data_IF_776127329300
#
_entry.id   IF_776127329300
#
_cell.length_a   1.000
_cell.length_b   1.000
_cell.length_c   1.000
_cell.angle_alpha   90.00
_cell.angle_beta   90.00
_cell.angle_gamma   90.00
#
_symmetry.space_group_name_H-M   'P 1'
#
loop_
_entity.id
_entity.type
_entity.pdbx_description
1 polymer ?
#
# COMPACT_ATOMS: atom_id res chain seq x y z
N UNK A 1 15.95 22.14 -19.99
CA UNK A 1 15.73 22.56 -18.81
C UNK A 1 16.33 22.25 -17.39
N UNK A 2 16.02 22.72 -16.22
CA UNK A 2 16.19 22.05 -14.89
C UNK A 2 15.28 20.76 -14.92
N UNK A 3 16.53 20.02 -14.34
CA UNK A 3 15.58 18.63 -13.81
C UNK A 3 14.27 19.45 -12.73
N UNK A 4 13.00 18.81 -12.11
CA UNK A 4 12.15 18.51 -11.99
C UNK A 4 12.10 18.59 -10.20
N UNK A 5 12.45 18.92 -9.14
CA UNK A 5 12.87 18.80 -7.63
C UNK A 5 11.81 17.87 -7.20
N UNK A 6 12.38 16.44 -6.84
CA UNK A 6 11.40 15.41 -6.24
C UNK A 6 11.96 15.60 -4.81
N UNK A 7 10.87 15.82 -3.74
CA UNK A 7 10.62 15.68 -2.26
C UNK A 7 10.32 13.81 -1.77
N UNK A 8 11.50 13.59 -1.33
CA UNK A 8 10.95 12.38 -0.57
C UNK A 8 10.46 12.63 0.80
N UNK A 9 9.19 11.83 0.78
CA UNK A 9 8.73 12.06 2.09
C UNK A 9 8.78 10.38 2.93
N UNK A 10 9.59 10.96 3.90
CA UNK A 10 9.79 9.25 4.81
C UNK A 10 8.83 10.06 6.12
N UNK A 11 7.61 9.20 6.66
CA UNK A 11 7.56 8.90 8.36
C UNK A 11 8.17 7.78 8.86
N UNK A 12 8.97 8.06 10.10
CA UNK A 12 9.69 7.22 10.41
C UNK A 12 9.00 6.87 12.30
N UNK A 13 9.10 5.93 12.42
CA UNK A 13 8.42 5.82 14.10
C UNK A 13 9.17 4.50 14.33
N UNK A 14 9.75 4.57 15.67
CA UNK A 14 10.64 3.32 15.70
C UNK A 14 11.26 2.63 14.95
N UNK A 15 12.08 3.22 13.84
CA UNK A 15 12.41 2.63 12.62
C UNK A 15 14.19 2.21 12.68
N UNK A 16 14.43 1.99 13.91
CA UNK A 16 16.57 2.37 13.83
C UNK A 16 17.05 1.12 13.27
N UNK A 17 16.29 -0.34 13.00
CA UNK A 17 16.36 -1.03 12.22
C UNK A 17 16.84 -0.89 10.86
N UNK A 18 15.79 -0.48 10.62
CA UNK A 18 15.92 -0.30 8.73
C UNK A 18 16.05 1.36 8.25
N UNK A 19 15.83 2.27 8.69
CA UNK A 19 15.68 3.58 8.17
C UNK A 19 17.24 3.88 7.66
N UNK A 20 18.40 3.37 8.28
CA UNK A 20 19.77 3.70 7.33
C UNK A 20 19.48 2.83 6.27
N UNK A 21 19.26 1.40 5.79
CA UNK A 21 19.19 0.53 4.47
C UNK A 21 18.31 1.76 3.32
N UNK A 22 16.85 1.89 4.40
CA UNK A 22 16.03 3.06 3.21
C UNK A 22 16.40 4.15 2.82
N UNK A 23 17.07 5.34 3.63
CA UNK A 23 18.15 6.34 3.67
C UNK A 23 19.01 6.06 2.32
N UNK A 24 19.94 5.05 2.75
CA UNK A 24 20.94 4.75 1.77
C UNK A 24 20.50 4.21 0.38
N UNK A 25 19.14 3.48 0.01
CA UNK A 25 18.50 3.23 -1.39
C UNK A 25 18.10 4.56 -1.74
N UNK A 26 17.65 5.72 -1.32
CA UNK A 26 17.26 7.32 -1.53
C UNK A 26 18.18 7.76 -2.21
N UNK A 27 19.30 8.04 -1.75
CA UNK A 27 20.82 8.62 -1.91
C UNK A 27 21.17 8.14 -2.46
N UNK A 28 20.88 6.97 -3.17
CA UNK A 28 21.78 6.09 -4.37
C UNK A 28 20.58 6.14 -6.03
N UNK A 29 19.30 6.84 -5.61
CA UNK A 29 19.10 6.84 -6.90
C UNK A 29 19.58 7.64 -8.05
N UNK A 30 19.22 7.13 -9.21
CA UNK A 30 20.07 7.71 -10.05
C UNK A 30 20.04 9.46 -10.78
N UNK A 31 18.47 9.75 -10.14
CA UNK A 31 18.13 10.58 -10.41
C UNK A 31 18.09 11.35 -8.85
N UNK A 32 19.17 12.70 -9.68
CA UNK A 32 19.79 13.44 -7.90
C UNK A 32 19.20 14.66 -7.56
N UNK A 33 18.21 14.91 -8.38
CA UNK A 33 17.87 16.52 -8.08
C UNK A 33 16.77 15.98 -7.41
N UNK A 34 16.75 15.53 -5.89
CA UNK A 34 15.82 15.37 -4.81
C UNK A 34 16.07 15.91 -3.50
N UNK A 35 15.05 16.41 -2.99
CA UNK A 35 15.17 16.41 -1.38
C UNK A 35 14.69 15.32 -0.55
N UNK A 36 15.14 14.70 0.65
CA UNK A 36 14.85 14.05 1.77
C UNK A 36 14.08 14.56 2.98
N UNK A 37 12.78 14.39 2.85
CA UNK A 37 12.50 15.14 4.37
C UNK A 37 11.80 13.85 5.27
N UNK A 38 12.78 13.22 6.50
CA UNK A 38 12.45 12.39 7.18
C UNK A 38 11.94 13.19 8.21
N UNK A 39 10.28 12.65 8.81
CA UNK A 39 9.93 12.83 9.93
C UNK A 39 9.71 12.02 11.01
N UNK A 40 10.25 12.17 12.21
CA UNK A 40 10.29 11.05 13.26
C UNK A 40 9.09 11.83 13.96
N UNK A 41 7.84 10.27 14.25
CA UNK A 41 6.84 10.84 14.59
C UNK A 41 6.93 10.40 16.27
N UNK A 42 7.77 10.89 16.83
CA UNK A 42 8.04 10.61 18.59
C UNK A 42 8.70 9.48 18.47
N UNK A 43 9.92 8.35 17.75
CA UNK A 43 10.45 7.81 18.20
C UNK A 43 11.14 7.47 19.56
N UNK A 44 11.11 6.27 20.20
CA UNK A 44 12.03 5.90 21.69
C UNK A 44 13.16 5.07 20.81
N UNK A 45 13.26 4.54 20.22
CA UNK A 45 14.85 4.06 19.36
C UNK A 45 15.64 5.05 19.02
N UNK A 46 16.74 4.79 18.64
CA UNK A 46 17.44 5.36 17.93
C UNK A 46 17.58 5.75 16.20
N UNK A 47 15.88 6.18 16.07
CA UNK A 47 15.65 6.36 15.08
C UNK A 47 16.15 8.08 14.51
N UNK A 48 16.06 8.85 15.24
CA UNK A 48 16.34 10.42 14.97
C UNK A 48 18.00 10.39 15.02
N UNK A 49 18.46 9.63 15.78
CA UNK A 49 20.13 9.90 15.93
C UNK A 49 20.54 9.17 14.62
N UNK A 50 20.22 8.27 13.90
CA UNK A 50 20.55 7.86 12.52
C UNK A 50 20.12 8.58 11.76
N UNK A 51 19.22 9.34 11.69
CA UNK A 51 18.99 10.07 10.77
C UNK A 51 19.47 11.24 10.96
N UNK A 52 20.00 11.73 11.62
CA UNK A 52 20.93 13.00 11.64
C UNK A 52 22.50 12.99 11.39
N UNK A 53 22.64 11.41 11.77
CA UNK A 53 23.92 11.15 10.55
C UNK A 53 23.84 11.25 9.40
N UNK A 54 22.89 11.05 8.50
CA UNK A 54 22.36 11.60 7.00
C UNK A 54 22.48 13.29 7.21
N UNK A 55 21.73 13.45 8.06
CA UNK A 55 21.76 15.02 7.70
C UNK A 55 23.09 16.00 7.86
N UNK A 56 23.90 15.44 8.73
CA UNK A 56 25.38 15.83 8.74
C UNK A 56 26.12 15.53 7.65
N UNK A 57 25.88 14.82 6.92
CA UNK A 57 27.07 14.00 5.41
C UNK A 57 26.29 14.52 4.13
N UNK A 58 24.68 14.92 4.24
CA UNK A 58 23.81 15.08 3.12
C UNK A 58 22.97 16.45 3.06
N UNK A 59 23.06 17.29 2.61
CA UNK A 59 22.73 18.39 2.71
C UNK A 59 21.30 18.19 2.13
N UNK A 60 20.79 17.28 1.37
CA UNK A 60 19.79 16.84 0.63
C UNK A 60 19.05 16.62 1.94
N UNK A 61 18.88 16.11 3.29
CA UNK A 61 18.31 15.09 4.22
C UNK A 61 18.08 16.34 5.58
N UNK A 62 17.09 16.25 5.13
CA UNK A 62 16.08 16.76 6.66
C UNK A 62 15.58 15.99 7.59
N UNK A 63 16.09 16.33 8.90
CA UNK A 63 14.79 15.63 10.09
C UNK A 63 14.02 16.71 10.49
N UNK A 64 12.80 16.29 11.15
CA UNK A 64 12.12 16.95 11.75
C UNK A 64 11.36 15.90 12.52
N UNK A 65 11.31 16.46 13.67
CA UNK A 65 10.55 15.49 14.87
C UNK A 65 9.36 16.51 15.57
N UNK A 66 8.89 15.39 15.53
CA UNK A 66 7.30 15.51 16.16
C UNK A 66 6.60 14.93 16.74
N UNK A 67 5.98 15.36 18.19
CA UNK A 67 5.18 14.32 18.96
C UNK A 67 4.01 13.13 17.99
N UNK A 68 3.82 11.86 18.44
CA UNK A 68 3.89 10.47 17.62
C UNK A 68 2.23 11.24 17.73
N UNK A 69 1.56 11.69 16.01
CA UNK A 69 0.48 11.91 15.87
C UNK A 69 -0.35 10.63 14.72
N UNK A 70 0.86 9.51 14.49
CA UNK A 70 0.30 9.29 13.01
C UNK A 70 0.93 9.20 11.91
N UNK A 71 0.83 8.05 11.20
CA UNK A 71 1.64 7.68 9.83
C UNK A 71 1.41 8.94 9.02
N UNK A 72 -0.11 8.86 9.09
CA UNK A 72 -0.49 10.36 7.77
C UNK A 72 -0.66 11.55 8.08
N UNK A 73 -0.44 11.54 9.62
CA UNK A 73 0.41 13.41 10.23
C UNK A 73 1.44 13.45 9.88
N UNK A 74 2.45 12.75 10.01
CA UNK A 74 3.93 12.47 9.76
C UNK A 74 4.53 12.42 8.56
N UNK A 75 3.28 12.14 7.32
CA UNK A 75 3.37 12.51 5.62
C UNK A 75 3.05 13.82 5.39
N UNK A 76 2.05 14.16 6.23
CA UNK A 76 1.50 15.89 5.95
C UNK A 76 2.30 16.63 6.17
N UNK A 77 3.21 16.70 7.87
CA UNK A 77 3.82 17.22 7.56
C UNK A 77 5.45 17.34 6.74
N UNK A 78 5.87 16.52 6.63
CA UNK A 78 6.91 16.28 5.91
C UNK A 78 6.41 17.01 4.10
N UNK A 79 4.65 16.83 3.61
CA UNK A 79 4.38 17.38 2.33
C UNK A 79 4.52 18.87 2.66
N UNK A 80 4.32 19.31 3.38
CA UNK A 80 4.31 20.91 4.11
C UNK A 80 5.38 21.39 4.14
N UNK A 81 6.18 20.81 3.94
CA UNK A 81 7.52 21.42 4.50
C UNK A 81 8.33 21.39 2.58
N UNK A 82 7.58 20.02 2.03
CA UNK A 82 8.30 19.99 0.98
C UNK A 82 8.07 21.18 -0.65
N UNK A 83 8.98 21.18 -1.48
CA UNK A 83 9.22 22.00 -2.36
C UNK A 83 9.06 21.58 -3.58
N UNK A 84 9.56 20.23 -3.82
CA UNK A 84 9.24 19.44 -4.96
C UNK A 84 7.96 19.50 -5.80
N UNK A 85 8.42 19.61 -7.27
CA UNK A 85 7.31 19.43 -8.28
C UNK A 85 6.44 18.20 -7.99
N UNK A 86 7.31 16.92 -7.74
CA UNK A 86 7.06 15.74 -7.21
C UNK A 86 7.09 15.38 -5.67
N UNK A 87 6.23 14.79 -5.55
CA UNK A 87 6.27 13.96 -3.81
C UNK A 87 6.01 12.65 -4.13
N UNK A 88 7.53 11.50 -3.67
CA UNK A 88 7.63 10.32 -2.96
C UNK A 88 7.81 10.23 -1.90
N UNK A 89 6.11 9.31 -1.62
CA UNK A 89 6.71 8.64 0.09
C UNK A 89 7.12 7.64 -0.48
N UNK A 90 8.10 7.31 0.67
CA UNK A 90 8.35 5.80 1.09
C UNK A 90 8.44 5.88 2.93
N UNK A 91 8.61 4.68 2.98
CA UNK A 91 7.98 3.88 4.48
C UNK A 91 9.44 3.70 4.76
N UNK A 92 9.84 4.03 6.04
CA UNK A 92 11.04 3.69 7.27
C UNK A 92 12.09 2.66 6.82
N UNK A 93 10.83 1.20 6.48
CA UNK A 93 11.45 0.20 6.06
C UNK A 93 12.06 -0.80 5.05
N UNK A 94 11.23 0.55 3.67
CA UNK A 94 10.87 -0.38 2.33
C UNK A 94 12.30 0.22 1.81
N UNK A 95 13.17 -0.24 0.58
CA UNK A 95 14.04 -0.15 -0.07
C UNK A 95 13.56 0.38 -1.84
N UNK A 96 13.86 0.70 -2.11
CA UNK A 96 13.86 1.31 -4.04
C UNK A 96 15.12 1.30 -4.57
N UNK A 97 14.62 0.08 -5.55
CA UNK A 97 15.72 0.00 -6.94
C UNK A 97 16.45 1.71 -7.43
N UNK A 98 17.23 2.10 -7.82
CA UNK A 98 18.06 3.09 -8.08
C UNK A 98 17.52 3.57 -8.95
N UNK A 99 16.62 2.99 -10.09
CA UNK A 99 16.14 3.84 -11.31
C UNK A 99 14.49 3.76 -11.11
N UNK A 100 14.07 4.05 -9.62
CA UNK A 100 13.12 4.32 -9.17
C UNK A 100 12.08 5.76 -9.77
N UNK A 101 12.93 6.61 -9.57
CA UNK A 101 12.55 7.98 -9.38
C UNK A 101 12.79 8.46 -10.78
N UNK A 102 13.92 8.12 -11.83
CA UNK A 102 14.10 8.42 -12.89
C UNK A 102 12.60 8.11 -13.87
N UNK A 103 12.53 6.65 -13.84
CA UNK A 103 11.75 6.00 -14.58
C UNK A 103 10.40 7.11 -14.32
N UNK A 104 10.17 7.06 -13.23
CA UNK A 104 8.78 7.51 -12.89
C UNK A 104 8.71 8.84 -13.20
N UNK A 105 9.46 9.66 -13.42
CA UNK A 105 9.78 11.35 -12.99
C UNK A 105 9.09 11.48 -14.83
N UNK A 106 10.13 10.68 -15.53
CA UNK A 106 10.51 10.71 -16.81
C UNK A 106 8.79 10.24 -17.41
N UNK A 107 8.24 9.09 -16.76
CA UNK A 107 7.18 8.92 -17.39
C UNK A 107 5.82 10.01 -16.99
N UNK A 108 6.03 10.48 -15.83
CA UNK A 108 4.82 11.44 -15.57
C UNK A 108 5.49 13.19 -16.41
N UNK A 109 6.24 13.10 -16.55
CA UNK A 109 6.86 14.18 -17.70
C UNK A 109 6.17 13.99 -19.08
N UNK A 110 6.36 12.57 -19.68
CA UNK A 110 5.75 12.35 -20.89
C UNK A 110 3.84 12.18 -20.97
N UNK A 111 3.49 12.35 -19.78
CA UNK A 111 2.03 11.94 -19.73
C UNK A 111 1.28 12.98 -19.68
N UNK A 112 1.90 13.95 -19.33
CA UNK A 112 1.37 15.44 -19.04
C UNK A 112 0.62 16.21 -17.71
N UNK A 113 0.21 17.04 -17.60
CA UNK A 113 -0.11 17.44 -16.75
C UNK A 113 -2.35 16.71 -16.06
N UNK A 114 -2.30 16.54 -16.90
CA UNK A 114 -3.79 15.62 -16.14
C UNK A 114 -3.23 14.43 -15.35
N UNK A 115 -2.33 13.93 -15.25
CA UNK A 115 -1.59 12.83 -14.44
C UNK A 115 -0.76 13.50 -13.70
N UNK A 116 -1.96 13.12 -12.05
CA UNK A 116 -1.79 13.15 -11.14
C UNK A 116 -1.06 11.85 -10.21
N UNK A 117 -0.45 10.94 -10.55
CA UNK A 117 0.15 10.37 -10.48
C UNK A 117 0.74 8.77 -10.84
N UNK A 118 1.79 8.35 -10.62
CA UNK A 118 2.37 7.56 -11.36
C UNK A 118 2.93 6.21 -10.39
N UNK A 119 2.76 5.26 -10.91
CA UNK A 119 3.20 4.44 -9.59
C UNK A 119 3.65 2.86 -10.34
N UNK A 120 4.40 1.87 -9.42
CA UNK A 120 4.93 0.87 -9.87
C UNK A 120 4.89 -0.16 -9.35
N UNK A 121 5.59 -1.49 -9.70
CA UNK A 121 5.05 -3.15 -9.05
C UNK A 121 6.08 -2.89 -7.82
N UNK A 122 5.58 -3.66 -6.85
CA UNK A 122 6.58 -4.11 -5.63
C UNK A 122 7.53 -5.43 -5.47
N UNK A 123 8.68 -5.87 -5.13
CA UNK A 123 9.12 -7.12 -4.76
C UNK A 123 8.78 -6.94 -3.12
N UNK A 124 8.27 -8.41 -2.35
CA UNK A 124 7.80 -8.11 -1.04
C UNK A 124 9.54 -8.70 -0.55
N UNK A 125 9.78 -8.71 0.37
CA UNK A 125 11.28 -9.43 0.92
C UNK A 125 11.05 -9.30 3.31
N UNK A 126 11.82 -10.17 2.94
CA UNK A 126 12.02 -10.79 4.76
C UNK A 126 12.41 -9.25 5.83
N UNK A 127 12.07 -9.50 6.80
CA UNK A 127 12.49 -8.73 7.73
C UNK A 127 14.44 -8.47 7.63
N UNK A 128 15.25 -9.43 6.63
CA UNK A 128 16.60 -8.97 6.30
C UNK A 128 16.77 -8.92 4.60
N UNK A 129 15.93 -8.07 4.02
CA UNK A 129 15.77 -8.01 2.95
C UNK A 129 15.81 -9.34 1.95
N UNK A 130 15.83 -10.12 1.62
CA UNK A 130 16.13 -11.22 1.38
C UNK A 130 14.44 -11.67 0.55
N UNK A 131 14.38 -11.63 -1.12
CA UNK A 131 13.05 -11.60 -1.64
C UNK A 131 12.38 -12.82 -1.38
N UNK A 132 11.02 -12.29 -0.58
CA UNK A 132 10.20 -13.77 -0.69
C UNK A 132 9.45 -13.97 -1.91
N UNK A 133 8.76 -13.32 -2.62
CA UNK A 133 8.50 -13.42 -4.18
C UNK A 133 8.33 -12.00 -4.68
N UNK A 134 7.97 -12.00 -5.98
CA UNK A 134 7.59 -10.82 -6.71
C UNK A 134 6.18 -10.12 -6.61
N UNK A 135 5.70 -9.60 -6.11
CA UNK A 135 4.58 -9.07 -6.23
C UNK A 135 3.86 -9.49 -7.97
N UNK A 136 2.44 -8.55 -7.77
CA UNK A 136 2.11 -8.90 -8.65
C UNK A 136 2.34 -7.41 -10.28
N UNK A 137 3.09 -7.75 -11.45
CA UNK A 137 3.32 -6.78 -12.34
C UNK A 137 2.25 -5.47 -12.56
N UNK A 138 2.14 -4.65 -12.50
CA UNK A 138 1.20 -3.24 -12.35
C UNK A 138 1.05 -3.44 -13.64
N UNK A 139 -0.12 -2.93 -13.96
CA UNK A 139 -0.46 -2.36 -15.87
C UNK A 139 -1.73 -1.81 -16.11
N UNK A 140 -2.25 -1.47 -15.16
CA UNK A 140 -3.56 -0.51 -15.21
C UNK A 140 -3.23 0.90 -15.15
N UNK A 141 -3.76 2.06 -16.08
CA UNK A 141 -3.51 3.08 -16.48
C UNK A 141 -4.68 3.65 -16.90
N UNK A 142 -4.20 4.90 -16.55
CA UNK A 142 -6.08 5.94 -17.33
C UNK A 142 -6.19 6.44 -16.86
N UNK A 143 -7.89 6.13 -16.39
CA UNK A 143 -9.11 6.92 -16.03
C UNK A 143 -9.07 5.77 -14.80
N UNK A 144 -9.00 5.40 -13.66
CA UNK A 144 -9.20 4.33 -13.21
C UNK A 144 -10.03 5.08 -11.63
N UNK A 145 -10.61 5.85 -11.71
CA UNK A 145 -11.60 6.09 -10.37
C UNK A 145 -12.56 4.76 -9.90
N UNK A 146 -13.22 4.27 -10.99
CA UNK A 146 -14.06 2.79 -10.74
C UNK A 146 -13.13 1.71 -10.03
N UNK A 147 -12.23 1.02 -10.46
CA UNK A 147 -10.74 0.09 -10.46
C UNK A 147 -10.04 0.78 -8.86
N UNK A 148 -9.94 1.91 -8.37
CA UNK A 148 -9.65 2.23 -7.15
C UNK A 148 -10.66 2.10 -6.47
N UNK A 149 -11.81 2.48 -6.52
CA UNK A 149 -13.17 2.06 -6.00
C UNK A 149 -13.28 0.57 -5.12
N UNK A 150 -12.90 -0.12 -6.49
CA UNK A 150 -12.47 -1.89 -5.96
C UNK A 150 -11.67 -2.05 -5.18
N UNK A 151 -10.44 -1.69 -5.78
CA UNK A 151 -9.36 -2.56 -4.54
C UNK A 151 -8.38 -1.31 -5.09
N UNK A 152 -7.50 -1.07 -3.46
CA UNK A 152 -6.67 -0.50 -3.54
C UNK A 152 -5.47 -1.08 -5.12
N UNK A 153 -5.19 -0.33 -5.92
CA UNK A 153 -4.22 -1.12 -7.18
C UNK A 153 -2.78 -0.25 -6.98
N UNK A 154 -2.42 0.27 -6.02
CA UNK A 154 -1.12 0.66 -5.03
C UNK A 154 -0.52 -0.07 -4.09
N UNK A 155 -1.04 -1.02 -2.96
CA UNK A 155 -0.57 -1.80 -3.05
C UNK A 155 0.33 -2.32 -1.45
N UNK A 156 0.73 -0.65 -1.62
CA UNK A 156 1.52 0.17 -0.27
C UNK A 156 2.46 1.54 -0.83
N UNK A 157 2.52 2.23 0.38
CA UNK A 157 2.65 3.82 0.37
C UNK A 157 3.61 4.19 -0.23
N UNK A 158 4.72 3.01 -0.38
CA UNK A 158 6.29 3.56 -0.91
C UNK A 158 6.56 3.56 -2.61
N UNK A 159 5.31 2.96 -3.18
CA UNK A 159 5.32 2.61 -4.57
C UNK A 159 5.03 4.17 -5.73
N UNK A 160 3.68 5.31 -5.25
CA UNK A 160 3.60 6.07 -5.47
C UNK A 160 4.72 7.62 -5.97
N UNK A 161 4.52 8.13 -7.17
CA UNK A 161 4.93 9.54 -7.54
C UNK A 161 3.89 10.09 -7.53
N UNK A 162 3.64 11.27 -6.91
CA UNK A 162 2.96 12.57 -7.20
C UNK A 162 3.04 13.31 -7.45
N UNK A 163 2.34 14.31 -8.32
CA UNK A 163 2.44 15.61 -8.53
C UNK A 163 1.86 16.61 -7.46
N UNK A 164 2.86 17.51 -7.17
CA UNK A 164 2.23 17.95 -6.14
C UNK A 164 1.13 19.02 -5.98
N UNK A 165 1.19 19.67 -7.40
CA UNK A 165 -0.47 20.30 -7.67
C UNK A 165 -2.23 19.24 -7.36
N UNK A 166 -1.66 18.19 -7.43
CA UNK A 166 -2.88 16.92 -7.53
C UNK A 166 -2.88 16.55 -6.10
N UNK A 167 -2.65 17.03 -5.14
CA UNK A 167 -1.94 16.94 -3.83
C UNK A 167 -2.98 18.96 -3.22
N UNK A 168 -2.39 19.63 -3.87
CA UNK A 168 -3.00 20.81 -3.89
C UNK A 168 -4.40 20.77 -4.13
N UNK A 169 -5.12 20.11 -5.15
CA UNK A 169 -6.68 20.19 -5.35
C UNK A 169 -7.30 19.14 -4.47
N UNK A 170 -6.42 17.60 -4.47
CA UNK A 170 -7.49 16.79 -3.56
C UNK A 170 -7.35 16.47 -2.18
N UNK A 171 -6.52 17.32 -1.69
CA UNK A 171 -6.15 17.46 0.25
C UNK A 171 -4.83 16.37 0.19
N UNK A 172 -4.62 16.40 1.47
CA UNK A 172 -3.70 15.71 2.23
C UNK A 172 -4.06 14.16 2.80
N UNK A 173 -3.19 13.45 3.41
CA UNK A 173 -3.48 12.34 4.06
C UNK A 173 -4.14 12.19 5.20
N UNK A 174 -4.83 11.33 5.23
CA UNK A 174 -6.14 11.82 6.38
C UNK A 174 -5.46 10.86 7.68
N UNK A 175 -5.42 12.03 8.59
CA UNK A 175 -4.79 11.63 10.33
C UNK A 175 -5.18 10.69 10.39
N UNK A 176 -4.80 9.93 11.88
CA UNK A 176 -5.18 9.16 12.76
C UNK A 176 -6.66 9.25 13.00
N UNK A 177 -7.00 10.64 14.27
CA UNK A 177 -8.40 10.97 14.62
C UNK A 177 -9.15 11.17 13.16
N UNK A 178 -9.15 11.61 11.68
CA UNK A 178 -9.95 11.44 11.37
C UNK A 178 -10.19 9.61 10.56
N UNK A 179 -9.64 9.39 10.20
CA UNK A 179 -9.97 7.70 10.21
C UNK A 179 -10.53 7.20 10.82
N UNK A 180 -10.16 7.07 12.23
CA UNK A 180 -10.62 6.50 13.54
C UNK A 180 -10.18 5.08 13.49
N UNK A 181 -9.03 5.03 13.25
CA UNK A 181 -8.24 4.12 12.60
C UNK A 181 -6.82 3.88 11.81
N UNK A 182 -6.23 2.72 11.24
CA UNK A 182 -5.00 3.10 10.67
C UNK A 182 -4.81 2.37 8.90
N UNK A 183 -3.81 2.18 8.90
CA UNK A 183 -3.73 1.61 7.08
C UNK A 183 -4.58 1.50 5.79
N UNK A 184 -5.16 2.85 5.69
CA UNK A 184 -6.04 2.69 4.07
C UNK A 184 -5.93 4.40 3.64
N UNK A 185 -4.83 5.22 4.59
CA UNK A 185 -4.51 6.81 4.13
C UNK A 185 -3.98 6.82 2.48
N UNK A 186 -3.56 6.43 2.43
CA UNK A 186 -2.84 5.44 1.46
C UNK A 186 -3.73 5.73 -0.19
N UNK A 187 -4.66 4.62 0.54
CA UNK A 187 -5.69 4.30 -0.49
C UNK A 187 -6.61 5.69 -0.32
N UNK A 188 -6.93 6.17 0.03
CA UNK A 188 -8.34 7.46 0.43
C UNK A 188 -7.06 8.36 -0.83
N UNK A 189 -6.10 8.85 -0.73
CA UNK A 189 -5.32 9.55 -1.42
C UNK A 189 -5.32 9.24 -2.54
N UNK A 190 -5.36 7.93 -3.00
CA UNK A 190 -5.15 7.85 -4.09
C UNK A 190 -6.66 7.24 -5.32
N UNK A 191 -7.65 7.01 -4.39
CA UNK A 191 -8.93 7.55 -4.91
C UNK A 191 -9.46 8.79 -4.87
N UNK A 192 -8.61 9.77 -4.32
CA UNK A 192 -9.15 11.34 -4.53
C UNK A 192 -8.22 11.61 -6.12
N UNK A 193 -6.97 11.02 -6.09
CA UNK A 193 -6.53 11.77 -7.16
C UNK A 193 -6.87 11.07 -8.67
N UNK A 194 -7.75 9.61 -8.38
CA UNK A 194 -8.38 8.89 -9.33
C UNK A 194 -9.82 9.45 -9.46
N UNK A 195 -9.97 10.46 -8.71
CA UNK A 195 -11.68 10.74 -9.53
C UNK A 195 -11.37 12.06 -10.06
N UNK A 196 -10.26 12.74 -10.49
CA UNK A 196 -10.12 14.05 -11.21
C UNK A 196 -8.70 14.03 -11.95
N UNK A 197 -7.95 13.33 -11.75
CA UNK A 197 -6.93 12.81 -12.57
C UNK A 197 -6.72 11.62 -12.90
N UNK A 198 -5.59 11.47 -14.24
CA UNK A 198 -5.28 10.35 -14.82
C UNK A 198 -3.85 9.76 -13.79
N UNK A 199 -3.79 8.75 -13.97
CA UNK A 199 -3.06 7.51 -12.92
C UNK A 199 -2.29 6.78 -14.08
N UNK A 200 -0.71 6.78 -14.12
CA UNK A 200 0.23 5.93 -15.05
C UNK A 200 0.84 5.01 -13.83
N UNK A 201 1.29 4.20 -15.00
CA UNK A 201 2.09 2.66 -13.80
C UNK A 201 3.35 2.37 -15.13
N UNK A 202 4.64 2.51 -14.29
CA UNK A 202 5.87 1.79 -15.10
C UNK A 202 5.97 0.83 -14.43
N UNK A 203 5.40 -0.43 -15.24
CA UNK A 203 5.58 -2.23 -15.25
C UNK A 203 6.11 -2.95 -14.43
N UNK A 204 7.46 -1.83 -13.45
CA UNK A 204 8.65 -2.16 -12.98
C UNK A 204 8.72 -2.47 -11.77
N UNK A 205 9.20 -3.68 -11.11
CA UNK A 205 9.76 -3.87 -9.86
C UNK A 205 10.73 -3.26 -8.89
N UNK A 206 10.12 -1.64 -8.65
CA UNK A 206 11.23 -0.75 -8.43
C UNK A 206 11.14 -0.54 -7.16
N UNK A 207 10.27 -1.09 -5.75
CA UNK A 207 10.06 -1.12 -4.37
C UNK A 207 10.56 -2.48 -4.14
N UNK A 208 11.28 -2.27 -3.11
CA UNK A 208 11.29 -3.74 -2.31
C UNK A 208 10.15 -3.35 -0.98
N UNK A 209 9.39 -4.03 -1.28
CA UNK A 209 8.15 -4.31 0.55
C UNK A 209 8.44 -4.96 1.82
N UNK A 210 9.00 -4.71 2.49
CA UNK A 210 8.80 -5.29 3.60
C UNK A 210 7.96 -5.95 4.44
N UNK A 211 8.60 -7.35 4.57
CA UNK A 211 7.08 -7.53 5.42
C UNK A 211 7.48 -7.88 6.63
N UNK A 212 6.81 -7.49 7.82
CA UNK A 212 7.26 -7.39 9.44
C UNK A 212 5.97 -8.00 9.95
N UNK A 213 6.90 -8.85 11.04
CA UNK A 213 5.42 -8.98 12.16
C UNK A 213 4.80 -8.20 12.77
N UNK A 214 5.43 -7.09 13.32
CA UNK A 214 4.80 -5.86 13.40
C UNK A 214 4.26 -4.71 13.15
N UNK A 215 4.05 -4.77 11.79
CA UNK A 215 3.59 -4.13 10.22
C UNK A 215 2.14 -3.50 10.85
N UNK A 216 1.58 -2.69 10.54
CA UNK A 216 0.96 -1.36 10.60
C UNK A 216 -0.26 -2.47 9.77
N UNK A 217 -0.43 -3.64 9.11
CA UNK A 217 -1.61 -4.58 8.20
C UNK A 217 -1.71 -5.52 9.08
N UNK A 218 -1.24 -5.87 10.35
CA UNK A 218 -1.30 -7.08 11.58
C UNK A 218 -2.47 -6.15 12.16
N UNK A 219 -2.18 -5.09 12.27
CA UNK A 219 -4.12 -4.77 13.23
C UNK A 219 -5.33 -4.36 12.21
N UNK A 220 -5.78 -5.62 11.85
CA UNK A 220 -6.62 -6.08 11.61
C UNK A 220 -8.30 -5.05 11.67
N UNK A 221 -8.47 -5.14 13.37
CA UNK A 221 -9.64 -3.94 13.15
C UNK A 221 -9.22 -2.85 13.02
N UNK A 222 -7.69 -2.00 13.39
CA UNK A 222 -7.73 -0.13 12.85
C UNK A 222 -7.86 -0.40 11.24
N UNK A 223 -7.45 -0.96 10.66
CA UNK A 223 -7.94 -1.34 9.03
C UNK A 223 -9.03 -2.20 8.60
N UNK A 224 -9.68 -2.53 9.23
CA UNK A 224 -11.12 -2.63 9.17
C UNK A 224 -11.93 -0.97 9.40
N UNK A 225 -11.65 -0.61 10.15
CA UNK A 225 -12.19 0.66 10.95
C UNK A 225 -11.82 1.45 9.74
N UNK A 226 -10.80 1.62 9.36
CA UNK A 226 -9.87 2.84 8.03
C UNK A 226 -10.72 2.58 6.73
N UNK A 227 -10.77 1.22 6.68
CA UNK A 227 -11.55 0.94 5.26
C UNK A 227 -12.90 1.34 5.12
N UNK A 228 -13.71 1.28 6.27
CA UNK A 228 -15.16 1.43 6.44
C UNK A 228 -15.26 3.19 6.55
N UNK A 229 -14.33 3.56 7.00
CA UNK A 229 -14.33 5.19 6.61
C UNK A 229 -13.96 5.93 5.22
N UNK A 230 -13.01 5.28 4.70
CA UNK A 230 -12.56 5.26 3.28
C UNK A 230 -13.92 5.03 2.40
N UNK A 231 -14.11 4.26 2.27
CA UNK A 231 -15.53 3.84 1.57
C UNK A 231 -16.47 4.62 1.97
N UNK A 232 -16.91 5.04 2.77
CA UNK A 232 -17.97 5.83 3.18
C UNK A 232 -17.95 7.41 2.79
N UNK A 233 -16.41 7.77 3.11
CA UNK A 233 -16.21 9.14 2.13
C UNK A 233 -16.06 8.69 0.51
N UNK A 234 -15.65 7.97 0.50
CA UNK A 234 -15.31 8.05 -1.25
C UNK A 234 -16.96 7.61 -1.93
N UNK A 235 -18.31 6.71 -1.02
CA UNK A 235 -19.37 7.23 -2.13
C UNK A 235 -19.90 8.47 -1.95
N UNK A 236 -19.63 9.05 -0.39
CA UNK A 236 -20.59 10.32 -0.86
C UNK A 236 -19.48 11.37 -1.80
N UNK A 237 -18.60 10.71 -2.01
CA UNK A 237 -18.13 11.81 -3.33
C UNK A 237 -18.39 11.18 -4.58
N UNK A 238 -18.87 9.38 -4.43
CA UNK A 238 -18.94 9.18 -5.88
C UNK A 238 -20.61 8.45 -5.62
N UNK A 239 -21.33 9.49 -6.16
CA UNK A 239 -22.69 9.08 -5.56
C UNK A 239 -23.09 8.31 -7.26
N UNK A 240 -22.62 8.66 -8.16
CA UNK A 240 -23.07 7.91 -9.41
C UNK A 240 -22.77 6.53 -9.73
N UNK A 241 -21.90 6.01 -8.65
CA UNK A 241 -21.58 4.92 -8.97
C UNK A 241 -22.56 3.64 -7.99
N UNK A 242 -23.20 2.65 -8.81
CA UNK A 242 -23.67 1.85 -8.04
C UNK A 242 -23.20 1.05 -7.14
N UNK A 243 -23.92 0.89 -5.83
CA UNK A 243 -24.34 0.42 -4.84
C UNK A 243 -23.37 -0.71 -4.38
N UNK A 244 -22.95 -1.61 -5.49
CA UNK A 244 -22.37 -2.95 -5.88
C UNK A 244 -21.25 -2.46 -6.12
N UNK A 245 -20.81 -1.51 -6.50
CA UNK A 245 -18.75 -1.82 -6.45
C UNK A 245 -18.22 -1.17 -4.78
N UNK A 246 -19.11 -0.51 -4.64
CA UNK A 246 -18.62 -0.56 -2.64
C UNK A 246 -19.01 -1.69 -2.03
N UNK A 247 -20.38 -2.40 -2.24
CA UNK A 247 -19.93 -3.84 -1.39
C UNK A 247 -18.93 -4.85 -2.08
N UNK A 248 -18.70 -4.47 -3.54
CA UNK A 248 -17.81 -5.62 -4.15
C UNK A 248 -16.14 -5.28 -3.46
N UNK A 249 -15.90 -4.06 -3.39
CA UNK A 249 -14.83 -3.54 -2.60
C UNK A 249 -14.25 -4.03 -1.68
N UNK A 250 -16.28 -3.83 -0.38
CA UNK A 250 -15.69 -4.77 0.40
C UNK A 250 -15.36 -6.27 0.57
N UNK A 251 -15.58 -7.05 -0.47
CA UNK A 251 -15.72 -8.45 -0.97
C UNK A 251 -14.03 -8.70 -1.13
N UNK A 252 -13.11 -7.71 -2.00
CA UNK A 252 -11.96 -7.93 -1.79
C UNK A 252 -10.73 -7.09 -0.63
N UNK A 253 -11.07 -6.76 -0.35
CA UNK A 253 -10.74 -6.00 1.12
C UNK A 253 -10.84 -6.95 2.49
N UNK A 254 -12.25 -8.09 2.27
CA UNK A 254 -12.32 -8.98 3.22
C UNK A 254 -11.38 -10.38 3.10
N UNK A 255 -11.38 -10.67 1.92
CA UNK A 255 -10.51 -11.21 1.22
C UNK A 255 -8.91 -11.75 1.70
N UNK A 256 -8.53 -10.19 1.01
CA UNK A 256 -7.06 -9.73 1.54
C UNK A 256 -6.98 -9.80 3.39
N UNK A 257 -7.90 -9.28 4.19
CA UNK A 257 -7.47 -9.62 5.58
C UNK A 257 -7.64 -10.93 5.79
N UNK A 258 -8.59 -12.04 5.35
CA UNK A 258 -8.54 -13.42 5.36
C UNK A 258 -7.24 -13.78 5.23
N UNK A 259 -6.79 -13.61 4.06
CA UNK A 259 -5.08 -13.95 3.84
C UNK A 259 -4.04 -13.79 4.51
N UNK A 260 -3.95 -12.50 5.32
CA UNK A 260 -3.54 -12.19 6.37
C UNK A 260 -4.00 -13.02 7.36
N UNK A 261 -4.80 -13.05 7.92
CA UNK A 261 -5.18 -13.94 9.10
C UNK A 261 -4.93 -15.40 9.37
N UNK A 262 -4.52 -15.75 7.38
CA UNK A 262 -4.03 -17.18 7.15
C UNK A 262 -2.81 -16.82 7.58
N UNK A 263 -2.21 -15.90 6.86
CA UNK A 263 -0.35 -16.16 7.51
C UNK A 263 -0.26 -16.06 8.72
N UNK A 264 -1.11 -14.98 10.09
CA UNK A 264 -0.88 -15.52 11.33
C UNK A 264 -1.65 -16.65 12.08
N UNK A 265 -2.02 -17.57 11.11
CA UNK A 265 -2.33 -18.71 11.45
C UNK A 265 -3.38 -18.63 12.25
N UNK A 266 -4.29 -17.76 12.27
CA UNK A 266 -5.76 -17.20 13.01
C UNK A 266 -6.57 -17.82 12.38
N UNK A 267 -6.88 -19.01 12.08
CA UNK A 267 -7.48 -19.41 11.33
C UNK A 267 -9.01 -19.33 11.38
N UNK A 268 -9.72 -19.40 12.54
CA UNK A 268 -10.97 -18.75 13.06
C UNK A 268 -11.80 -17.66 12.62
N UNK A 269 -11.01 -16.69 12.57
CA UNK A 269 -10.72 -15.38 11.67
C UNK A 269 -10.67 -15.31 10.13
N UNK A 270 -9.83 -16.31 9.45
CA UNK A 270 -9.60 -16.47 8.14
C UNK A 270 -11.25 -16.65 7.65
N UNK A 271 -11.27 -17.91 8.51
CA UNK A 271 -12.79 -18.40 7.86
C UNK A 271 -13.89 -17.26 7.72
N UNK A 272 -13.93 -16.71 8.79
CA UNK A 272 -15.23 -15.56 9.31
C UNK A 272 -14.71 -14.58 8.23
N UNK A 273 -13.43 -13.91 7.80
CA UNK A 273 -13.55 -13.25 6.80
C UNK A 273 -13.64 -13.59 5.54
N UNK A 274 -13.52 -15.25 4.84
CA UNK A 274 -13.58 -15.42 3.48
C UNK A 274 -15.21 -15.38 3.43
N UNK A 275 -15.92 -15.82 4.72
CA UNK A 275 -17.19 -15.84 4.38
C UNK A 275 -17.86 -14.32 4.18
N UNK A 276 -17.49 -13.74 4.77
CA UNK A 276 -17.77 -12.03 4.70
C UNK A 276 -17.29 -11.47 3.40
N UNK A 277 -15.98 -12.05 2.82
CA UNK A 277 -15.79 -11.50 1.61
C UNK A 277 -16.42 -12.28 0.28
N UNK A 278 -17.01 -13.10 0.62
CA UNK A 278 -18.16 -13.85 -0.61
C UNK A 278 -19.95 -13.28 -0.46
N UNK A 279 -19.91 -13.24 0.98
CA UNK A 279 -21.50 -12.43 0.83
C UNK A 279 -21.41 -11.21 0.04
N UNK A 280 -20.00 -10.14 0.76
CA UNK A 280 -20.07 -9.03 -0.07
C UNK A 280 -19.94 -9.36 -1.58
N UNK A 281 -19.05 -9.54 -1.53
CA UNK A 281 -18.82 -10.00 -3.38
C UNK A 281 -18.99 -11.34 -3.84
N UNK A 282 -20.29 -12.34 -4.80
CA UNK A 282 -20.49 -13.07 -4.93
C UNK A 282 -19.29 -14.20 -5.67
N UNK A 283 -18.53 -12.96 -6.89
CA UNK A 283 -18.17 -13.49 -7.62
C UNK A 283 -16.71 -13.99 -7.65
N UNK A 284 -15.99 -13.82 -6.36
CA UNK A 284 -15.03 -14.66 -5.42
C UNK A 284 -15.55 -15.75 -5.24
N UNK A 285 -16.42 -16.57 -5.49
CA UNK A 285 -16.70 -17.92 -5.13
C UNK A 285 -15.73 -18.57 -6.95
N UNK A 286 -15.42 -18.14 -7.89
CA UNK A 286 -14.78 -18.04 -8.89
C UNK A 286 -13.08 -18.09 -8.72
N UNK A 287 -12.69 -17.47 -7.55
CA UNK A 287 -11.16 -17.56 -7.60
C UNK A 287 -10.91 -18.17 -6.26
N UNK A 288 -9.89 -19.58 -7.30
CA UNK A 288 -9.29 -20.91 -6.68
C UNK A 288 -8.87 -20.58 -5.20
N UNK A 289 -8.07 -19.58 -5.05
CA UNK A 289 -7.70 -18.88 -3.56
C UNK A 289 -8.79 -18.88 -2.50
N UNK A 290 -9.91 -18.35 -2.62
CA UNK A 290 -10.90 -18.67 -1.46
C UNK A 290 -11.05 -20.18 -1.25
N UNK A 291 -10.98 -21.43 -2.26
CA UNK A 291 -11.09 -22.67 -1.43
C UNK A 291 -9.85 -22.96 -1.19
N UNK A 292 -8.59 -22.41 -1.70
CA UNK A 292 -7.23 -23.24 -0.94
C UNK A 292 -7.17 -22.65 0.43
N UNK A 293 -7.29 -20.96 0.85
CA UNK A 293 -7.18 -20.87 1.71
C UNK A 293 -8.57 -21.24 3.13
N UNK A 294 -9.76 -21.65 2.30
CA UNK A 294 -10.36 -21.80 3.03
C UNK A 294 -10.27 -23.10 3.86
N UNK A 295 -10.13 -24.32 2.94
CA UNK A 295 -10.49 -25.66 2.88
C UNK A 295 -9.10 -26.22 4.27
N UNK A 296 -7.81 -25.44 4.32
CA UNK A 296 -6.47 -24.89 4.87
C UNK A 296 -7.09 -24.59 6.08
N UNK A 297 -7.70 -23.40 5.85
CA UNK A 297 -7.87 -23.27 7.23
C UNK A 297 -9.09 -23.81 8.06
N UNK A 298 -10.08 -24.72 7.79
CA UNK A 298 -10.65 -25.38 7.77
C UNK A 298 -10.29 -26.96 8.53
N UNK A 299 -9.30 -27.13 7.87
CA UNK A 299 -8.73 -28.66 7.64
C UNK A 299 -7.28 -28.40 9.32
N UNK A 300 -6.90 -27.24 9.53
CA UNK A 300 -6.12 -26.31 10.53
C UNK A 300 -7.15 -26.53 11.85
N UNK A 301 -8.07 -26.16 11.60
CA UNK A 301 -9.21 -26.69 12.83
C UNK A 301 -9.74 -27.87 13.27
N UNK A 302 -9.28 -28.95 12.65
CA UNK A 302 -9.92 -29.93 13.11
C UNK A 302 -8.50 -30.61 13.71
N UNK A 303 -9.61 -31.21 15.19
CA UNK A 303 -8.11 -31.47 16.44
C UNK A 303 -7.17 -32.79 15.23
N UNK A 304 -6.46 -32.85 15.37
CA UNK A 304 -5.44 -34.05 14.67
C UNK A 304 -5.53 -35.29 16.02
N UNK A 305 -5.38 -36.52 14.93
CA UNK A 305 -5.43 -37.79 15.58
C UNK A 305 -3.75 -37.82 16.48
N UNK A 306 -4.74 -37.38 17.81
CA UNK A 306 -3.85 -37.78 18.76
C UNK A 306 -3.10 -36.70 20.10
N UNK A 307 -3.50 -35.48 20.09
CA UNK A 307 -2.58 -34.12 20.37
C UNK A 307 -4.11 -33.96 21.78
N UNK A 308 -3.30 -34.83 22.98
CA UNK A 308 -4.50 -34.21 24.10
C UNK A 308 -3.69 -33.17 24.96
N UNK A 309 -4.84 -32.05 25.33
CA UNK A 309 -4.53 -30.56 26.06
C UNK A 309 -3.15 -30.20 26.30
N UNK A 310 -2.59 -29.37 26.27
CA UNK A 310 -1.87 -28.40 26.79
C UNK A 310 -0.29 -28.43 26.29
N UNK A 311 -0.05 -27.45 25.58
CA UNK A 311 1.04 -26.24 25.61
C UNK A 311 1.68 -25.61 24.62
N UNK A 312 1.41 -24.16 24.66
CA UNK A 312 1.41 -23.28 23.33
C UNK A 312 2.46 -23.37 22.80
N UNK A 313 2.13 -23.13 21.32
CA UNK A 313 3.35 -23.40 20.32
C UNK A 313 4.50 -22.56 20.44
N UNK A 314 5.33 -22.49 20.54
CA UNK A 314 6.69 -21.82 20.51
C UNK A 314 6.68 -21.48 18.64
N UNK A 315 6.94 -20.34 18.65
CA UNK A 315 6.65 -19.78 17.20
C UNK A 315 8.57 -19.45 17.01
N UNK A 316 8.65 -20.63 16.20
CA UNK A 316 9.38 -21.15 15.36
C UNK A 316 9.31 -21.17 13.75
N UNK A 317 9.32 -20.29 12.80
CA UNK A 317 8.48 -20.40 11.77
C UNK A 317 9.30 -21.60 10.66
N UNK A 318 8.82 -22.61 10.70
CA UNK A 318 9.24 -23.20 9.53
C UNK A 318 8.81 -22.83 7.75
N UNK A 319 9.32 -21.52 7.47
CA UNK A 319 8.71 -21.52 6.38
C UNK A 319 8.41 -22.35 5.04
N UNK A 320 7.47 -22.41 4.55
CA UNK A 320 6.50 -23.13 3.20
C UNK A 320 6.71 -22.14 2.28
N UNK A 321 7.15 -22.91 1.41
CA UNK A 321 7.33 -22.20 -0.49
C UNK A 321 6.19 -22.75 -1.23
N UNK A 322 5.52 -21.43 -1.14
CA UNK A 322 4.13 -21.35 -2.04
C UNK A 322 4.95 -20.95 -3.50
N UNK A 323 4.46 -21.42 -4.74
CA UNK A 323 4.84 -21.10 -5.82
C UNK A 323 3.46 -20.21 -6.34
N UNK A 324 3.46 -19.38 -7.13
CA UNK A 324 2.67 -18.39 -7.18
C UNK A 324 1.54 -19.15 -8.37
N UNK A 325 0.54 -19.41 -8.67
CA UNK A 325 0.08 -20.03 -9.38
C UNK A 325 -0.88 -18.84 -10.60
N UNK A 326 0.17 -18.60 -11.73
CA UNK A 326 -0.18 -17.76 -12.57
C UNK A 326 -1.53 -17.57 -13.13
N UNK A 327 -2.60 -18.38 -13.31
CA UNK A 327 -3.86 -18.32 -13.87
C UNK A 327 -4.84 -17.24 -13.18
N UNK A 328 -4.75 -17.23 -11.84
CA UNK A 328 -5.26 -16.49 -11.10
C UNK A 328 -5.07 -14.53 -11.13
N UNK A 329 -3.98 -14.16 -12.07
CA UNK A 329 -3.62 -13.18 -12.42
C UNK A 329 -4.24 -12.27 -13.79
N UNK A 330 -4.80 -13.32 -14.33
CA UNK A 330 -5.37 -12.84 -15.81
C UNK A 330 -6.81 -12.97 -15.94
N UNK A 331 -7.27 -13.59 -14.85
CA UNK A 331 -8.80 -13.54 -14.61
C UNK A 331 -9.15 -12.26 -13.71
N UNK A 332 -8.20 -11.59 -12.70
CA UNK A 332 -8.42 -10.32 -11.77
C UNK A 332 -7.74 -8.98 -13.09
N UNK A 333 -7.12 -8.85 -13.91
CA UNK A 333 -7.03 -8.31 -14.85
C UNK A 333 -8.43 -7.59 -15.58
N UNK A 334 -8.68 -9.17 -15.78
CA UNK A 334 -10.13 -9.29 -17.18
C UNK A 334 -11.33 -8.88 -16.77
N UNK A 335 -11.23 -9.18 -15.51
CA UNK A 335 -12.61 -8.65 -14.82
C UNK A 335 -12.53 -7.24 -14.26
N UNK A 336 -11.40 -6.62 -13.56
CA UNK A 336 -11.19 -5.25 -13.68
C UNK A 336 -11.18 -4.12 -14.67
N UNK A 337 -10.83 -4.70 -15.84
CA UNK A 337 -10.83 -4.25 -17.36
C UNK A 337 -12.63 -4.26 -17.92
N UNK A 338 -12.71 -4.73 -17.72
CA UNK A 338 -14.35 -5.14 -18.57
C UNK A 338 -15.21 -4.43 -17.39
N UNK A 339 -15.09 -4.70 -16.52
CA UNK A 339 -15.92 -3.65 -14.85
C UNK A 339 -15.54 -2.27 -15.38
N UNK A 340 -14.50 -1.78 -15.47
CA UNK A 340 -14.12 -0.06 -15.85
C UNK A 340 -14.55 0.33 -17.18
N UNK A 341 -14.73 -0.80 -18.04
CA UNK A 341 -15.21 -0.41 -18.92
C UNK A 341 -16.75 -0.62 -18.80
N UNK A 342 -17.50 -1.70 -18.43
CA UNK A 342 -18.76 -1.97 -18.14
C UNK A 342 -19.23 -0.57 -17.72
N UNK A 343 -18.66 0.53 -16.84
CA UNK A 343 -18.98 0.90 -15.94
C UNK A 343 -19.10 2.73 -16.57
N UNK A 344 -18.13 2.56 -17.51
CA UNK A 344 -17.54 3.58 -18.59
C UNK A 344 -18.87 3.69 -19.52
N UNK A 345 -19.34 3.03 -20.27
CA UNK A 345 -20.47 2.34 -21.12
C UNK A 345 -21.96 2.56 -20.62
N UNK A 346 -22.19 2.88 -19.85
CA UNK A 346 -23.43 3.39 -18.89
C UNK A 346 -24.62 1.61 -19.18
N UNK A 347 -23.44 0.79 -19.28
CA UNK A 347 -24.65 -0.91 -19.82
C UNK A 347 -24.53 -1.75 -17.87
N UNK A 348 -24.70 -0.99 -16.75
CA UNK A 348 -25.14 -1.54 -15.67
C UNK A 348 -26.13 -0.62 -15.34
N UNK A 349 -27.33 -0.48 -15.47
CA UNK A 349 -28.37 -0.09 -15.23
C UNK A 349 -29.35 -1.46 -14.25
#
# INVERSE_FOLDING_TARGET
>A
MQEALVSVIVPAFNAATYIRQTLDSVLAQTYRTIEVIVVDDGSEDSTADIVEEFVARDPRVKLIQQSNAGVGAARNTAITEARGTYLAPLDADDLWSREKLETQVACMEKSGPDTGLVYCSSTLIDEQGKVLHFGETKTLEGRLRHAMVLKNLLGNASVPLFRASALEKVGLYLTRDEQRGQGCEDWDLALRIAEIFDIRVVPEHLVRYRQRASAMSVNVRGMEASFAMVMRRARQRNGDLPPAAFRWSAGYFYQYIAEKCYELRHYPSCVRYLTRAVKANPVLLLNPRIYKTGTKSLLSLMPGPGEKNGTEPNLSAKKGRTRPFKLGAIFRHLELARWSAALQDGACR
#
